data_IF_345396480188
#
_entry.id   IF_345396480188
#
_cell.length_a   1.000
_cell.length_b   1.000
_cell.length_c   1.000
_cell.angle_alpha   90.00
_cell.angle_beta   90.00
_cell.angle_gamma   90.00
#
_symmetry.space_group_name_H-M   'P 1'
#
loop_
_entity.id
_entity.type
_entity.pdbx_description
1 polymer ?
#
# COMPACT_ATOMS: atom_id res chain seq x y z
N UNK A 1 -37.92 32.14 1.48
CA UNK A 1 -38.17 30.91 1.88
C UNK A 1 -37.03 29.91 1.79
N UNK A 2 -36.96 29.34 2.84
CA UNK A 2 -35.27 28.73 2.93
C UNK A 2 -35.83 27.71 2.09
N UNK A 3 -34.52 26.84 1.34
CA UNK A 3 -35.12 26.10 0.30
C UNK A 3 -34.92 24.33 1.62
N UNK A 4 -36.35 24.03 1.23
CA UNK A 4 -36.48 22.61 2.34
C UNK A 4 -35.49 21.36 1.97
N UNK A 5 -35.01 21.35 1.15
CA UNK A 5 -34.29 20.06 0.20
C UNK A 5 -32.72 20.73 0.53
N UNK A 6 -32.47 22.05 0.51
CA UNK A 6 -31.17 22.59 1.01
C UNK A 6 -30.84 22.44 2.26
N UNK A 7 -32.00 22.80 3.16
CA UNK A 7 -31.87 22.31 5.12
C UNK A 7 -32.07 20.87 5.24
N UNK A 8 -32.69 19.54 4.55
CA UNK A 8 -32.39 18.42 5.08
C UNK A 8 -30.67 18.26 3.95
N UNK A 9 -30.29 18.45 3.33
CA UNK A 9 -29.56 17.95 2.74
C UNK A 9 -28.11 18.38 3.79
N UNK A 10 -28.07 19.40 4.20
CA UNK A 10 -26.89 20.04 5.32
C UNK A 10 -27.44 19.15 6.50
N UNK A 11 -28.52 19.00 6.81
CA UNK A 11 -28.64 18.40 8.36
C UNK A 11 -28.41 16.96 8.29
N UNK A 12 -28.79 16.06 6.97
CA UNK A 12 -28.76 14.67 7.31
C UNK A 12 -27.64 14.11 5.83
N UNK A 13 -27.17 14.71 4.32
CA UNK A 13 -26.82 14.25 3.64
C UNK A 13 -25.99 14.62 3.89
N UNK A 14 -25.04 15.81 4.59
CA UNK A 14 -23.66 16.34 4.87
C UNK A 14 -22.97 15.17 5.97
N UNK A 15 -23.42 15.04 6.79
CA UNK A 15 -23.30 14.35 8.45
C UNK A 15 -23.53 12.45 7.40
N UNK A 16 -24.44 12.34 6.96
CA UNK A 16 -24.58 10.72 5.93
C UNK A 16 -23.01 10.61 5.33
N UNK A 17 -23.08 11.46 4.62
CA UNK A 17 -21.48 11.26 3.65
C UNK A 17 -20.08 10.99 4.60
N UNK A 18 -20.22 11.95 5.84
CA UNK A 18 -19.17 11.65 6.74
C UNK A 18 -18.74 10.37 7.20
N UNK A 19 -20.26 10.06 7.76
CA UNK A 19 -20.38 8.43 8.29
C UNK A 19 -19.79 7.43 6.93
N UNK A 20 -20.72 7.46 6.14
CA UNK A 20 -20.13 6.49 5.12
C UNK A 20 -18.32 6.97 4.89
N UNK A 21 -17.86 7.67 5.06
CA UNK A 21 -16.55 8.05 4.65
C UNK A 21 -15.40 7.03 5.94
N UNK A 22 -16.20 7.61 7.32
CA UNK A 22 -15.47 6.75 8.06
C UNK A 22 -15.86 5.57 8.09
N UNK A 23 -16.83 4.89 8.17
CA UNK A 23 -16.89 3.44 7.55
C UNK A 23 -16.32 2.73 6.29
N UNK A 24 -16.24 3.52 5.32
CA UNK A 24 -14.99 2.74 4.23
C UNK A 24 -13.33 2.83 5.16
N UNK A 25 -12.63 4.30 5.49
CA UNK A 25 -11.66 4.04 6.20
C UNK A 25 -11.59 3.11 7.03
N UNK A 26 -12.61 2.92 7.90
CA UNK A 26 -12.47 1.79 9.09
C UNK A 26 -12.33 0.27 8.46
N UNK A 27 -13.00 0.06 7.63
CA UNK A 27 -13.13 -1.06 7.12
C UNK A 27 -11.82 -1.32 6.29
N UNK A 28 -11.12 -0.14 5.58
CA UNK A 28 -9.58 -0.72 4.89
C UNK A 28 -8.87 -0.70 5.35
N UNK A 29 -8.86 -0.03 6.73
CA UNK A 29 -8.07 0.25 7.59
C UNK A 29 -7.61 -1.15 8.18
N UNK A 30 -8.54 -2.30 8.45
CA UNK A 30 -8.81 -3.32 9.21
C UNK A 30 -8.61 -4.15 8.43
N UNK A 31 -9.16 -4.32 7.29
CA UNK A 31 -9.26 -5.49 6.17
C UNK A 31 -8.19 -5.65 5.31
N UNK A 32 -7.51 -4.32 4.97
CA UNK A 32 -6.37 -4.24 3.78
C UNK A 32 -5.31 -4.22 4.18
N UNK A 33 -4.87 -3.71 5.37
CA UNK A 33 -3.92 -3.53 5.56
C UNK A 33 -3.08 -1.58 5.04
N UNK A 34 -4.31 -0.99 5.16
CA UNK A 34 -4.11 0.44 4.05
C UNK A 34 -2.76 1.17 4.64
N UNK A 35 -1.63 2.18 4.20
CA UNK A 35 -1.03 2.05 5.06
C UNK A 35 -1.83 3.40 6.25
N UNK A 36 -1.42 3.43 7.21
CA UNK A 36 -1.68 4.43 8.29
C UNK A 36 -1.93 6.30 7.93
N UNK A 37 -1.04 6.11 6.46
CA UNK A 37 -1.14 7.74 5.57
C UNK A 37 -2.42 7.57 4.74
N UNK A 38 -3.03 6.68 4.30
CA UNK A 38 -4.25 6.65 3.36
C UNK A 38 -5.27 6.36 4.44
N UNK A 39 -5.16 5.21 5.58
CA UNK A 39 -6.56 4.61 6.33
C UNK A 39 -6.79 5.37 7.67
N UNK A 40 -6.00 6.15 7.78
CA UNK A 40 -6.10 6.87 9.28
C UNK A 40 -6.11 8.36 9.81
N UNK A 41 -5.99 9.31 8.74
CA UNK A 41 -5.96 10.50 8.70
C UNK A 41 -5.25 11.00 9.74
N UNK A 42 -4.67 10.93 11.38
CA UNK A 42 -3.69 10.77 11.93
C UNK A 42 -2.78 10.21 11.78
N UNK A 43 -2.88 8.89 11.20
CA UNK A 43 -1.77 7.84 11.09
C UNK A 43 -0.49 8.21 10.60
N UNK A 44 -0.74 9.48 9.53
CA UNK A 44 0.68 10.06 8.91
C UNK A 44 1.13 10.82 10.12
N UNK A 45 1.17 10.97 11.11
CA UNK A 45 1.96 12.08 12.48
C UNK A 45 2.84 10.71 13.26
N UNK A 46 2.33 9.49 13.01
CA UNK A 46 2.89 8.66 14.24
C UNK A 46 3.93 7.30 13.04
N UNK A 47 3.79 7.69 11.80
CA UNK A 47 4.50 6.31 10.89
C UNK A 47 5.48 7.36 10.05
N UNK A 48 6.49 6.95 9.74
CA UNK A 48 7.33 7.29 8.36
C UNK A 48 6.03 7.35 6.65
N UNK A 49 6.12 8.11 5.96
CA UNK A 49 5.75 7.82 5.07
C UNK A 49 5.65 6.14 3.94
N UNK A 50 4.53 5.87 3.28
CA UNK A 50 4.30 4.47 2.87
C UNK A 50 5.63 4.46 1.55
N UNK A 51 5.60 5.96 0.74
CA UNK A 51 6.79 5.93 -0.51
C UNK A 51 7.91 5.22 0.07
N UNK A 52 8.95 5.46 1.48
CA UNK A 52 9.63 5.01 1.69
C UNK A 52 9.65 3.41 1.90
N UNK A 53 8.69 3.01 1.86
CA UNK A 53 8.63 0.93 1.59
C UNK A 53 9.40 0.78 0.43
N UNK A 54 9.65 -0.29 0.61
CA UNK A 54 11.53 -0.96 -0.19
C UNK A 54 11.02 -1.88 -0.28
N UNK A 55 10.82 -2.45 -1.95
CA UNK A 55 10.04 -3.23 -2.51
C UNK A 55 11.45 -3.86 -3.24
N UNK A 56 12.27 -5.21 -2.85
CA UNK A 56 13.65 -5.69 -3.08
C UNK A 56 12.77 -6.64 -3.80
N UNK A 57 13.51 -7.48 -4.84
CA UNK A 57 13.28 -8.13 -5.60
C UNK A 57 14.93 -8.88 -5.37
N UNK A 58 15.10 -10.37 -5.56
CA UNK A 58 16.32 -11.27 -5.44
C UNK A 58 17.07 -11.05 -6.77
N UNK A 59 18.29 -10.53 -7.07
CA UNK A 59 19.05 -11.03 -8.21
C UNK A 59 18.23 -9.54 -9.69
N UNK A 60 17.28 -8.87 -8.99
CA UNK A 60 16.92 -7.51 -10.11
C UNK A 60 16.91 -6.11 -9.82
N UNK A 61 17.04 -5.10 -10.43
CA UNK A 61 17.02 -4.11 -10.37
C UNK A 61 15.62 -3.72 -10.32
N UNK A 62 15.21 -3.07 -9.21
CA UNK A 62 13.58 -2.96 -8.81
C UNK A 62 13.15 -1.25 -10.07
N UNK A 63 14.64 -0.37 -9.52
CA UNK A 63 14.45 0.86 -10.38
C UNK A 63 14.43 0.49 -12.09
N UNK A 64 15.06 -0.45 -12.11
CA UNK A 64 15.32 -0.53 -13.54
C UNK A 64 13.96 -1.00 -14.30
N UNK A 65 13.14 -1.97 -13.91
CA UNK A 65 11.97 -2.39 -14.12
C UNK A 65 10.85 -1.64 -13.87
N UNK A 66 10.88 -0.78 -13.05
CA UNK A 66 9.87 0.69 -13.12
C UNK A 66 10.22 1.52 -14.07
N UNK A 67 11.38 1.85 -14.35
CA UNK A 67 11.46 3.24 -15.55
C UNK A 67 10.91 2.49 -16.55
N UNK A 68 11.02 0.98 -17.12
CA UNK A 68 10.91 0.47 -18.24
C UNK A 68 9.47 -0.09 -18.55
N UNK A 69 8.68 -0.29 -17.41
CA UNK A 69 7.40 -1.06 -17.32
C UNK A 69 6.26 -0.12 -16.12
N UNK A 70 5.16 0.84 -16.86
CA UNK A 70 4.80 1.97 -16.08
C UNK A 70 3.66 0.66 -14.81
N UNK A 71 3.16 0.20 -15.40
CA UNK A 71 2.32 -1.50 -15.00
C UNK A 71 2.88 -2.16 -13.78
N UNK A 72 3.99 -2.17 -13.72
CA UNK A 72 5.00 -2.82 -12.38
C UNK A 72 5.16 -1.15 -11.87
N UNK A 73 5.14 -0.18 -12.02
CA UNK A 73 5.51 1.04 -11.31
C UNK A 73 4.11 0.84 -10.47
N UNK A 74 3.28 0.69 -11.17
CA UNK A 74 1.87 0.82 -10.46
C UNK A 74 1.71 -0.18 -9.28
N UNK A 75 1.81 -1.22 -9.55
CA UNK A 75 1.90 -3.15 -8.83
C UNK A 75 2.64 -2.24 -7.64
N UNK A 76 3.44 -1.91 -7.85
CA UNK A 76 5.03 -1.93 -6.95
C UNK A 76 4.38 -0.77 -5.91
N UNK A 77 3.76 0.21 -6.42
CA UNK A 77 2.98 1.76 -5.85
C UNK A 77 1.87 1.35 -4.97
N UNK A 78 1.38 0.15 -5.09
CA UNK A 78 0.09 -0.26 -4.81
C UNK A 78 0.86 -1.26 -3.74
N UNK A 79 1.27 -1.96 -3.22
CA UNK A 79 2.33 -3.01 -2.57
C UNK A 79 2.27 -1.92 -1.43
N UNK A 80 3.49 -0.68 -1.68
CA UNK A 80 4.23 0.20 -1.08
C UNK A 80 2.83 0.94 0.04
N UNK A 81 1.94 1.09 -0.57
CA UNK A 81 0.54 2.06 -0.41
C UNK A 81 -0.14 0.64 0.67
N UNK A 82 -0.32 -0.45 0.15
CA UNK A 82 -1.35 -1.45 0.71
C UNK A 82 -0.34 -2.49 0.83
N UNK A 83 0.26 -2.88 1.95
CA UNK A 83 1.20 -3.85 2.20
C UNK A 83 0.70 -4.97 2.66
N UNK A 84 -0.41 -5.73 1.24
CA UNK A 84 -1.05 -7.22 2.13
C UNK A 84 -0.81 -7.99 0.79
N UNK A 85 -0.74 -9.61 1.73
CA UNK A 85 -0.08 -10.53 0.70
C UNK A 85 -0.68 -10.36 -0.69
N UNK A 86 -2.07 -10.25 -1.05
CA UNK A 86 -2.75 -10.14 -2.02
C UNK A 86 -1.76 -9.35 -2.95
N UNK A 87 -1.43 -8.06 -2.64
CA UNK A 87 -1.12 -6.94 -3.49
C UNK A 87 0.23 -7.36 -3.75
N UNK A 88 1.18 -7.70 -2.40
CA UNK A 88 2.05 -8.48 -3.13
C UNK A 88 2.59 -9.71 -3.66
N UNK A 89 1.59 -10.65 -4.01
CA UNK A 89 1.27 -11.66 -5.08
C UNK A 89 1.30 -11.26 -6.53
N UNK A 90 0.24 -9.99 -6.23
CA UNK A 90 -0.30 -9.25 -7.79
C UNK A 90 0.88 -9.03 -8.48
N UNK A 91 1.96 -7.90 -7.44
CA UNK A 91 2.90 -7.56 -8.16
C UNK A 91 3.89 -8.54 -8.62
N UNK A 92 4.25 -9.55 -8.21
CA UNK A 92 4.85 -10.96 -8.10
C UNK A 92 5.03 -11.65 -9.18
N UNK A 93 3.52 -12.09 -9.52
CA UNK A 93 2.94 -12.17 -10.68
C UNK A 93 3.36 -11.73 -12.24
N UNK A 94 2.98 -10.00 -11.87
CA UNK A 94 3.32 -9.38 -12.82
C UNK A 94 5.02 -9.28 -13.48
N UNK A 95 5.69 -9.40 -12.30
CA UNK A 95 6.99 -9.55 -12.54
C UNK A 95 7.82 -10.19 -12.76
N UNK A 96 7.21 -11.29 -12.78
CA UNK A 96 8.09 -12.66 -13.06
C UNK A 96 6.85 -13.26 -14.71
N UNK A 97 6.05 -12.59 -15.19
CA UNK A 97 5.34 -12.35 -15.98
C UNK A 97 5.89 -11.65 -17.18
N UNK A 98 6.34 -10.56 -16.63
CA UNK A 98 6.98 -10.03 -17.71
C UNK A 98 8.68 -9.68 -17.69
N UNK A 99 9.51 -9.78 -16.53
CA UNK A 99 10.90 -10.37 -16.95
C UNK A 99 11.12 -11.94 -17.47
N UNK A 100 10.28 -12.92 -17.89
CA UNK A 100 10.43 -14.68 -18.19
C UNK A 100 11.85 -15.19 -17.81
N UNK A 101 11.62 -15.11 -15.95
CA UNK A 101 12.46 -15.59 -15.06
C UNK A 101 11.36 -16.70 -14.39
N UNK A 102 11.81 -18.06 -14.10
CA UNK A 102 11.41 -19.30 -13.89
C UNK A 102 10.92 -19.12 -12.17
N UNK A 103 11.67 -18.44 -11.30
CA UNK A 103 11.45 -17.61 -10.12
C UNK A 103 11.73 -16.21 -9.48
N UNK A 104 11.11 -15.69 -8.81
CA UNK A 104 11.52 -14.51 -8.03
C UNK A 104 11.07 -15.08 -6.39
N UNK A 105 11.89 -14.14 -5.75
CA UNK A 105 12.11 -13.33 -4.17
C UNK A 105 11.66 -12.37 -4.11
N UNK A 106 10.58 -11.71 -3.68
CA UNK A 106 9.94 -10.60 -3.62
C UNK A 106 9.79 -10.20 -1.70
N UNK A 107 10.85 -9.06 -1.35
CA UNK A 107 10.83 -8.83 -0.16
C UNK A 107 10.38 -7.28 0.09
N UNK A 108 9.73 -7.34 1.38
CA UNK A 108 8.92 -5.65 1.43
C UNK A 108 9.55 -5.24 3.21
N UNK A 109 10.47 -4.30 2.79
CA UNK A 109 10.78 -3.82 3.63
C UNK A 109 10.51 -2.58 4.46
N UNK A 110 10.36 -2.11 5.39
CA UNK A 110 9.85 -0.97 6.06
C UNK A 110 10.79 -0.33 6.78
N UNK A 111 11.09 1.21 6.80
CA UNK A 111 11.98 1.76 7.85
C UNK A 111 11.48 1.91 9.01
N UNK A 112 12.21 1.74 10.28
CA UNK A 112 11.88 1.90 11.17
C UNK A 112 12.86 2.24 12.05
N UNK A 113 12.38 4.11 12.76
CA UNK A 113 13.44 4.79 13.59
C UNK A 113 13.16 3.92 14.71
N UNK A 114 14.50 3.83 15.52
CA UNK A 114 14.13 3.34 16.87
C UNK A 114 15.04 4.58 17.66
N UNK A 115 14.13 5.47 18.62
CA UNK A 115 14.62 6.40 19.01
C UNK A 115 15.70 6.36 20.27
N UNK A 116 15.08 5.06 20.94
CA UNK A 116 16.07 5.06 22.22
C UNK A 116 17.84 4.49 21.30
N UNK A 117 18.21 4.45 20.30
CA UNK A 117 19.19 3.55 20.06
C UNK A 117 19.63 4.33 19.11
N UNK A 118 19.29 5.75 18.54
CA UNK A 118 19.21 7.04 17.46
C UNK A 118 19.91 6.34 15.74
N UNK A 119 19.09 5.13 16.21
CA UNK A 119 18.85 4.42 14.53
C UNK A 119 18.11 3.99 13.29
N UNK A 120 18.14 4.46 12.52
CA UNK A 120 17.81 4.09 11.64
C UNK A 120 17.83 2.56 10.44
N UNK A 121 16.90 2.23 11.11
CA UNK A 121 16.87 0.43 10.42
C UNK A 121 15.86 0.32 9.73
N UNK A 122 15.77 -0.83 8.92
CA UNK A 122 14.39 -1.41 7.91
C UNK A 122 14.19 -2.81 8.79
N UNK A 123 12.97 -3.14 8.48
CA UNK A 123 12.20 -4.37 9.48
C UNK A 123 11.65 -4.92 8.25
N UNK A 124 11.60 -6.28 8.05
CA UNK A 124 11.01 -6.87 6.63
C UNK A 124 9.77 -6.99 7.23
N UNK A 125 8.94 -6.60 6.12
CA UNK A 125 7.10 -6.53 6.67
C UNK A 125 6.47 -7.85 5.96
N UNK A 126 6.94 -8.33 4.55
CA UNK A 126 6.68 -9.74 3.96
C UNK A 126 7.29 -10.01 3.08
N UNK A 127 7.16 -11.25 2.76
CA UNK A 127 8.27 -12.14 1.57
C UNK A 127 7.55 -13.07 0.80
N UNK A 128 7.68 -13.01 -0.24
CA UNK A 128 6.93 -14.55 -1.35
C UNK A 128 8.07 -14.71 -2.22
N UNK A 129 7.91 -15.73 -2.13
CA UNK A 129 8.54 -16.68 -3.29
C UNK A 129 7.70 -17.22 -4.41
N UNK A 130 7.61 -16.78 -5.62
CA UNK A 130 7.16 -17.22 -6.73
C UNK A 130 7.70 -17.98 -7.62
N UNK A 131 7.12 -18.87 -8.22
CA UNK A 131 7.34 -19.84 -9.44
C UNK A 131 6.54 -19.84 -10.52
N UNK A 132 7.17 -19.77 -11.82
CA UNK A 132 6.26 -19.83 -13.15
C UNK A 132 5.36 -20.97 -13.30
N UNK A 133 5.33 -21.70 -12.44
CA UNK A 133 4.62 -23.53 -12.37
C UNK A 133 3.70 -23.09 -11.37
N UNK A 134 3.45 -21.66 -10.65
CA UNK A 134 2.69 -21.48 -9.46
C UNK A 134 1.12 -20.69 -10.04
N UNK A 135 1.31 -20.66 -11.18
CA UNK A 135 -0.27 -19.90 -12.03
C UNK A 135 -0.59 -20.26 -13.38
#
# INVERSE_FOLDING_TARGET
MPNPFRERLLKFGIPGLAVILIAIQFYNAHTQNLSKWKGGGYGMYTELHYIYNQVHIVNVSVDSLQKHNPSIKKAIHKVKLMPNRTNLQEAGEHILKITNKDSIHIQLWKPQVRFKQQSYTRVLMDELFLKATDF
#
